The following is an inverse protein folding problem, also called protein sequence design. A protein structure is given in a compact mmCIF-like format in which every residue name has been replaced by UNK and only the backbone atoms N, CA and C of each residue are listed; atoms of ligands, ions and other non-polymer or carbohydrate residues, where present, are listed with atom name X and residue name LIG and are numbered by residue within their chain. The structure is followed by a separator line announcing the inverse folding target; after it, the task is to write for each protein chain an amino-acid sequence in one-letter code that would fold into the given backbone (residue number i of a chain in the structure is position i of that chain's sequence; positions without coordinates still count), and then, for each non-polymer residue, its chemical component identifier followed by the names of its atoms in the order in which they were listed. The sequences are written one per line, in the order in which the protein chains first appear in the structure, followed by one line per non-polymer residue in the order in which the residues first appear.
data_IF_268872944066
#
_entry.id   IF_268872944066
#
_cell.length_a   1.000
_cell.length_b   1.000
_cell.length_c   1.000
_cell.angle_alpha   90.00
_cell.angle_beta   90.00
_cell.angle_gamma   90.00
#
_symmetry.space_group_name_H-M   'P 1'
#
loop_
_entity.id
_entity.type
_entity.pdbx_description
1 polymer ?
#
# COMPACT_ATOMS: atom_id res chain seq x y z
N UNK A 1 -23.75 -1.23 4.62
CA UNK A 1 -22.70 -0.31 4.64
C UNK A 1 -21.39 -0.85 5.02
N UNK A 2 -20.26 -0.48 4.32
CA UNK A 2 -19.07 -0.80 4.36
C UNK A 2 -18.44 0.84 5.38
N UNK A 3 -17.85 0.28 6.21
CA UNK A 3 -17.57 1.27 7.14
C UNK A 3 -15.41 0.91 7.06
N UNK A 4 -15.30 2.23 7.34
CA UNK A 4 -13.50 2.46 7.04
C UNK A 4 -12.58 3.32 8.15
N UNK A 5 -12.36 3.01 9.40
CA UNK A 5 -11.49 4.10 10.03
C UNK A 5 -10.06 3.86 9.62
N UNK A 6 -9.34 4.79 8.76
CA UNK A 6 -7.84 5.58 8.51
C UNK A 6 -7.27 6.36 9.34
N UNK A 7 -6.10 5.96 10.79
CA UNK A 7 -5.50 6.75 11.50
C UNK A 7 -4.86 7.61 10.99
N UNK A 8 -4.60 8.68 10.48
CA UNK A 8 -3.41 9.36 9.75
C UNK A 8 -2.76 9.91 10.78
N UNK A 9 -3.23 9.87 12.59
CA UNK A 9 -2.10 10.04 13.32
C UNK A 9 -0.56 8.75 13.88
N UNK A 10 -1.43 7.78 12.87
CA UNK A 10 -0.35 6.81 12.92
C UNK A 10 0.08 7.00 10.95
N UNK A 11 1.56 7.20 11.12
CA UNK A 11 1.94 8.04 9.58
C UNK A 11 1.80 6.70 8.84
N UNK A 12 2.10 5.52 9.29
CA UNK A 12 1.62 4.20 8.24
C UNK A 12 0.62 4.34 7.53
N UNK A 13 -0.51 4.46 8.32
CA UNK A 13 -2.09 4.51 7.85
C UNK A 13 -2.36 5.52 7.06
N UNK A 14 -1.78 7.24 7.87
CA UNK A 14 -2.00 8.28 6.91
C UNK A 14 -1.62 8.16 5.25
N UNK A 15 0.09 7.54 4.78
CA UNK A 15 0.74 7.09 3.62
C UNK A 15 -0.71 6.04 2.81
N UNK A 16 -1.48 5.11 3.60
CA UNK A 16 -2.44 4.84 2.76
C UNK A 16 -3.58 5.05 2.37
N UNK A 17 -3.77 6.36 2.61
CA UNK A 17 -5.38 7.24 2.47
C UNK A 17 -4.93 7.16 0.76
N UNK A 18 -4.13 7.60 0.33
CA UNK A 18 -4.28 7.96 -0.98
C UNK A 18 -4.95 6.40 -2.07
N UNK A 19 -4.47 5.42 -1.41
CA UNK A 19 -4.57 4.28 -2.10
C UNK A 19 -6.00 3.43 -1.62
N UNK A 20 -6.60 3.75 -0.51
CA UNK A 20 -7.73 3.57 -0.56
C UNK A 20 -8.92 4.14 -1.02
N UNK A 21 -8.89 5.87 -1.23
CA UNK A 21 -9.46 6.37 -1.86
C UNK A 21 -9.75 6.34 -3.81
N UNK A 22 -8.35 5.99 -4.33
CA UNK A 22 -8.44 5.57 -5.38
C UNK A 22 -8.68 4.24 -5.88
N UNK A 23 -9.16 3.46 -5.23
CA UNK A 23 -9.39 1.83 -5.19
C UNK A 23 -11.28 1.99 -4.91
N UNK A 24 -11.69 3.12 -4.58
CA UNK A 24 -13.34 3.15 -4.53
C UNK A 24 -13.85 3.24 -5.81
N UNK A 25 -15.12 2.54 -6.09
CA UNK A 25 -15.92 2.33 -7.04
C UNK A 25 -16.77 3.66 -7.39
N UNK A 26 -16.09 4.66 -8.57
CA UNK A 26 -16.87 5.67 -8.88
C UNK A 26 -18.18 5.28 -9.18
N UNK A 27 -19.45 6.18 -8.60
CA UNK A 27 -20.69 6.30 -8.36
C UNK A 27 -21.68 5.93 -7.48
N UNK A 28 -20.58 5.38 -6.18
CA UNK A 28 -21.15 4.78 -4.84
C UNK A 28 -20.76 6.20 -4.19
N UNK A 29 -21.96 5.91 -2.99
CA UNK A 29 -22.10 7.12 -2.23
C UNK A 29 -21.00 6.98 -0.98
N UNK A 30 -20.30 8.04 -0.63
CA UNK A 30 -19.45 8.11 0.07
C UNK A 30 -19.57 9.14 1.60
N UNK A 31 -19.65 8.66 2.68
CA UNK A 31 -19.86 9.43 3.54
C UNK A 31 -18.01 9.59 4.36
N UNK A 32 -17.96 10.41 5.27
CA UNK A 32 -16.16 10.59 5.61
C UNK A 32 -16.51 11.53 6.55
N UNK A 33 -15.86 11.17 7.79
CA UNK A 33 -15.70 12.09 9.06
C UNK A 33 -14.89 12.01 9.41
N UNK A 34 -14.20 13.17 10.34
CA UNK A 34 -13.36 12.88 10.87
C UNK A 34 -13.07 12.95 12.27
N UNK A 35 -12.93 12.11 13.06
CA UNK A 35 -13.16 11.97 14.50
C UNK A 35 -11.59 12.38 15.41
N UNK A 36 -11.45 12.86 16.21
CA UNK A 36 -10.38 13.18 16.82
C UNK A 36 -9.34 14.40 16.36
N UNK A 37 -8.55 13.42 15.65
CA UNK A 37 -7.80 14.21 14.17
C UNK A 37 -7.37 13.59 12.96
N UNK A 38 -7.43 14.09 11.96
CA UNK A 38 -6.87 13.31 10.54
C UNK A 38 -5.59 14.38 9.93
N UNK A 39 -5.42 15.19 10.33
CA UNK A 39 -4.15 16.22 9.79
C UNK A 39 -3.13 15.90 9.66
N UNK A 40 -2.28 15.20 10.71
CA UNK A 40 -1.13 15.23 11.22
C UNK A 40 -0.01 14.33 10.92
N UNK A 41 -0.30 13.33 9.79
CA UNK A 41 0.16 12.78 8.77
C UNK A 41 -0.48 12.87 7.61
N UNK A 42 -1.68 13.65 7.42
CA UNK A 42 -2.37 13.34 5.89
C UNK A 42 -1.65 14.29 4.99
N UNK A 43 -1.05 13.47 3.78
CA UNK A 43 0.57 13.97 3.19
C UNK A 43 -0.36 14.94 1.92
N UNK A 44 0.26 15.22 1.37
CA UNK A 44 0.23 16.65 0.45
C UNK A 44 -0.98 15.71 -0.53
N UNK A 45 -0.68 15.01 -1.23
CA UNK A 45 -1.35 13.92 -2.09
C UNK A 45 -2.63 13.05 -1.66
N UNK A 46 -2.41 13.05 -0.77
CA UNK A 46 -3.91 12.86 0.37
C UNK A 46 -5.08 13.71 0.10
N UNK A 47 -4.68 15.00 0.40
CA UNK A 47 -5.37 16.26 0.31
C UNK A 47 -5.42 16.74 -1.24
N UNK A 48 -4.67 16.40 -2.08
CA UNK A 48 -5.32 16.92 -3.71
C UNK A 48 -5.86 15.50 -4.04
N UNK A 49 -6.11 14.62 -3.21
CA UNK A 49 -7.56 13.40 -4.15
C UNK A 49 -8.15 13.89 -3.15
N UNK A 50 -8.52 13.93 -1.88
CA UNK A 50 -9.52 14.32 -1.32
C UNK A 50 -10.48 15.32 -1.87
N UNK A 51 -9.45 16.37 -2.19
CA UNK A 51 -10.18 17.62 -3.08
C UNK A 51 -10.76 17.52 -4.40
N UNK A 52 -9.81 16.79 -5.30
CA UNK A 52 -10.51 15.76 -6.33
C UNK A 52 -11.88 15.28 -5.78
N UNK A 53 -11.73 14.30 -5.14
CA UNK A 53 -13.51 13.70 -4.69
C UNK A 53 -14.41 14.82 -4.27
N UNK A 54 -13.91 16.15 -4.05
CA UNK A 54 -14.98 17.16 -3.86
C UNK A 54 -14.92 17.35 -2.29
N UNK A 55 -14.16 16.74 -1.32
CA UNK A 55 -14.06 17.81 -0.07
C UNK A 55 -13.11 18.70 -0.20
N UNK A 56 -13.49 19.95 -0.34
CA UNK A 56 -13.38 21.36 -0.48
C UNK A 56 -12.11 21.77 0.51
N UNK A 57 -12.45 21.54 1.82
CA UNK A 57 -12.14 22.10 2.98
C UNK A 57 -10.84 21.48 2.99
N UNK A 58 -10.69 20.22 2.46
CA UNK A 58 -9.36 19.38 2.71
C UNK A 58 -8.39 20.15 2.49
N UNK A 59 -7.96 21.16 1.89
CA UNK A 59 -6.91 21.38 1.89
C UNK A 59 -6.43 22.43 2.71
N UNK A 60 -7.13 23.41 3.82
CA UNK A 60 -6.66 23.79 4.73
C UNK A 60 -7.11 23.19 6.01
N UNK A 61 -7.12 21.94 6.28
CA UNK A 61 -7.96 21.28 7.27
C UNK A 61 -6.72 20.88 8.40
N UNK A 62 -6.27 21.58 9.28
CA UNK A 62 -5.93 21.68 10.47
C UNK A 62 -5.86 20.66 11.45
N UNK A 63 -4.95 20.09 12.43
CA UNK A 63 -5.09 19.38 13.44
C UNK A 63 -6.58 19.86 14.56
N UNK A 64 -6.72 18.46 14.62
CA UNK A 64 -7.88 18.49 15.89
C UNK A 64 -9.14 19.43 15.22
N UNK A 65 -9.50 19.38 14.07
CA UNK A 65 -10.55 20.06 13.34
C UNK A 65 -10.96 18.74 13.00
N UNK A 66 -12.78 18.84 12.49
CA UNK A 66 -13.45 18.10 12.08
C UNK A 66 -14.44 18.62 11.28
N UNK A 67 -14.59 17.30 10.13
CA UNK A 67 -15.09 17.46 9.11
C UNK A 67 -16.08 16.69 8.67
N UNK A 68 -17.20 16.67 8.20
CA UNK A 68 -18.11 15.73 7.63
C UNK A 68 -18.68 16.36 6.22
N UNK A 69 -18.49 14.88 5.48
CA UNK A 69 -19.05 15.04 3.87
C UNK A 69 -19.86 13.99 3.18
N UNK A 70 -20.28 14.13 2.48
CA UNK A 70 -21.43 13.34 2.17
C UNK A 70 -21.20 13.54 0.49
N UNK A 71 -21.05 12.93 -0.69
CA UNK A 71 -21.36 12.69 -1.83
C UNK A 71 -20.86 11.22 -2.72
N UNK A 72 -21.12 11.48 -4.03
CA UNK A 72 -20.37 10.62 -4.99
C UNK A 72 -19.02 10.33 -5.41
N UNK A 73 -18.98 9.28 -5.50
CA UNK A 73 -17.27 8.98 -5.84
C UNK A 73 -17.30 9.45 -7.52
N UNK A 74 -16.27 10.25 -7.47
CA UNK A 74 -15.87 10.67 -9.19
C UNK A 74 -17.47 11.64 -9.54
N UNK A 75 -18.18 12.42 -8.73
CA UNK A 75 -19.55 12.79 -9.08
C UNK A 75 -19.45 14.21 -8.08
N UNK A 76 -20.91 14.50 -7.50
CA UNK A 76 -20.71 15.97 -7.09
C UNK A 76 -20.83 15.37 -5.56
N UNK A 77 -20.65 16.35 -4.61
CA UNK A 77 -20.71 16.53 -3.14
C UNK A 77 -21.95 17.12 -3.34
N UNK A 78 -22.70 16.29 -1.72
CA UNK A 78 -24.35 16.78 -1.73
C UNK A 78 -23.95 17.96 -0.54
N UNK A 79 -22.83 17.69 0.53
CA UNK A 79 -23.13 18.64 1.79
C UNK A 79 -21.30 17.70 2.30
N UNK A 80 -21.14 19.51 2.63
CA UNK A 80 -19.65 19.32 3.75
C UNK A 80 -20.45 20.39 4.94
N UNK A 81 -19.41 19.93 6.18
CA UNK A 81 -19.61 20.67 6.97
C UNK A 81 -18.13 20.47 8.01
N UNK A 82 -17.62 21.58 8.40
CA UNK A 82 -16.30 21.86 9.08
C UNK A 82 -16.59 22.96 10.00
N UNK A 83 -15.81 22.62 11.20
CA UNK A 83 -15.74 23.48 12.54
C UNK A 83 -14.44 24.26 11.92
N UNK A 84 -14.26 25.71 12.56
CA UNK A 84 -13.41 26.59 12.44
C UNK A 84 -13.32 27.25 13.60
N UNK A 85 -12.48 26.38 14.41
CA UNK A 85 -12.61 27.12 16.22
C UNK A 85 -11.26 27.76 16.13
N UNK A 86 -11.41 29.41 15.95
CA UNK A 86 -9.99 29.90 16.47
C UNK A 86 -9.20 29.81 17.66
N UNK A 87 -9.78 28.95 18.73
CA UNK A 87 -8.89 28.49 19.73
C UNK A 87 -8.68 27.58 19.88
N UNK A 88 -8.99 26.63 18.59
CA UNK A 88 -7.94 25.65 18.07
C UNK A 88 -6.32 25.85 17.79
N UNK A 89 -6.46 26.53 17.32
CA UNK A 89 -4.98 27.45 16.59
C UNK A 89 -4.00 27.57 17.25
N UNK A 90 -4.13 27.29 18.86
CA UNK A 90 -3.31 27.12 19.71
C UNK A 90 -2.98 25.90 20.31
N UNK A 91 -3.50 24.75 19.73
CA UNK A 91 -3.38 23.49 19.93
C UNK A 91 -3.98 22.70 21.55
N UNK A 92 -4.91 23.48 21.85
CA UNK A 92 -4.82 23.27 23.48
C UNK A 92 -6.47 22.57 23.81
N UNK A 93 -7.17 22.50 22.95
CA UNK A 93 -8.25 22.29 22.67
C UNK A 93 -8.94 21.61 21.20
N UNK A 94 -9.98 20.95 21.20
CA UNK A 94 -10.41 19.88 20.61
C UNK A 94 -11.53 20.85 19.68
N UNK A 95 -11.66 21.23 18.59
CA UNK A 95 -13.06 21.95 18.20
C UNK A 95 -14.71 21.67 17.97
N UNK A 96 -15.32 22.00 17.74
CA UNK A 96 -16.73 21.58 18.23
C UNK A 96 -17.10 20.70 17.61
N UNK A 97 -18.28 19.60 17.82
CA UNK A 97 -18.28 18.20 17.40
C UNK A 97 -19.75 18.99 15.99
N UNK A 98 -19.28 18.72 14.39
CA UNK A 98 -19.89 19.02 13.53
C UNK A 98 -21.33 17.97 13.17
N UNK A 99 -21.97 18.43 12.85
CA UNK A 99 -23.19 17.30 12.82
C UNK A 99 -23.68 17.85 11.15
N UNK A 100 -24.24 16.90 10.36
CA UNK A 100 -24.08 17.29 9.15
C UNK A 100 -25.92 16.10 8.50
N UNK A 101 -26.69 16.73 8.21
CA UNK A 101 -28.09 16.40 7.69
C UNK A 101 -27.82 16.54 6.11
N UNK A 102 -28.53 15.37 5.53
CA UNK A 102 -28.05 16.05 4.07
C UNK A 102 -29.64 14.80 3.45
N UNK A 103 -30.14 15.35 2.84
CA UNK A 103 -31.15 14.15 2.06
C UNK A 103 -30.68 14.00 0.52
N UNK A 104 -30.36 12.62 0.50
CA UNK A 104 -29.39 11.83 -0.93
C UNK A 104 -30.11 10.98 -1.72
N UNK A 105 -31.07 11.61 -2.95
CA UNK A 105 -31.33 10.28 -4.01
C UNK A 105 -31.27 9.41 -4.36
N UNK A 106 -31.71 8.76 -4.19
CA UNK A 106 -31.97 7.25 -4.31
C UNK A 106 -31.54 7.25 -5.25
N UNK A 107 -30.35 7.30 -6.08
CA UNK A 107 -29.90 6.16 -7.36
C UNK A 107 -30.65 5.19 -7.59
N UNK A 108 -31.17 4.74 -8.38
CA UNK A 108 -31.23 3.13 -8.78
C UNK A 108 -30.19 2.86 -9.76
N UNK A 109 -28.74 2.58 -9.27
CA UNK A 109 -28.06 2.13 -10.35
C UNK A 109 -28.70 0.55 -10.87
N UNK A 110 -28.92 1.10 -12.51
CA UNK A 110 -29.12 0.02 -13.34
C UNK A 110 -27.83 -1.01 -13.30
N UNK A 111 -28.52 -2.26 -13.45
CA UNK A 111 -27.65 -3.37 -13.12
C UNK A 111 -25.99 -3.24 -12.93
N UNK A 112 -25.16 -3.83 -12.16
CA UNK A 112 -23.70 -3.88 -12.09
C UNK A 112 -23.50 -4.01 -13.74
N UNK A 113 -22.42 -3.32 -14.34
CA UNK A 113 -21.81 -3.50 -15.52
C UNK A 113 -21.07 -4.86 -15.74
N UNK A 114 -20.79 -5.38 -14.55
CA UNK A 114 -20.21 -6.47 -14.62
C UNK A 114 -20.97 -7.46 -14.84
N UNK A 115 -22.38 -7.79 -14.78
CA UNK A 115 -23.53 -8.80 -14.28
C UNK A 115 -23.82 -8.96 -15.87
N UNK A 116 -23.44 -8.11 -17.31
CA UNK A 116 -23.55 -8.28 -18.36
C UNK A 116 -22.62 -9.39 -18.80
N UNK A 117 -21.24 -9.65 -18.29
CA UNK A 117 -20.10 -10.34 -18.69
C UNK A 117 -20.47 -12.11 -18.51
N UNK A 118 -20.64 -13.00 -19.70
CA UNK A 118 -20.71 -14.55 -19.54
C UNK A 118 -20.26 -14.76 -18.92
N UNK A 119 -20.50 -15.68 -17.92
CA UNK A 119 -18.95 -17.15 -16.93
C UNK A 119 -19.79 -16.95 -15.92
N UNK A 120 -19.86 -18.40 -15.26
CA UNK A 120 -19.76 -18.41 -13.98
C UNK A 120 -19.20 -17.56 -12.90
N UNK A 121 -17.85 -17.34 -13.08
CA UNK A 121 -16.68 -16.70 -12.30
C UNK A 121 -16.91 -15.21 -12.50
N UNK A 122 -17.71 -14.47 -13.50
CA UNK A 122 -17.74 -13.20 -13.99
C UNK A 122 -18.84 -12.86 -13.17
N UNK A 123 -20.35 -13.52 -12.72
CA UNK A 123 -21.28 -13.49 -12.06
C UNK A 123 -20.84 -13.20 -10.70
N UNK A 124 -20.06 -14.40 -10.34
CA UNK A 124 -19.15 -14.40 -8.55
C UNK A 124 -18.75 -13.12 -8.34
N UNK A 125 -17.56 -12.69 -9.22
CA UNK A 125 -17.28 -11.43 -9.31
C UNK A 125 -18.15 -9.88 -9.33
N UNK A 126 -19.24 -9.73 -10.06
CA UNK A 126 -20.29 -9.02 -10.14
C UNK A 126 -20.68 -9.18 -9.06
N UNK A 127 -21.40 -9.87 -8.25
CA UNK A 127 -21.89 -10.76 -6.84
C UNK A 127 -21.11 -10.22 -5.97
N UNK A 128 -19.42 -10.20 -5.92
CA UNK A 128 -18.57 -9.65 -4.87
C UNK A 128 -18.38 -8.25 -4.87
N UNK A 129 -18.58 -7.64 -6.09
CA UNK A 129 -18.54 -6.05 -6.15
C UNK A 129 -19.44 -5.54 -5.89
N UNK A 130 -20.69 -6.04 -5.97
CA UNK A 130 -22.02 -5.49 -4.88
C UNK A 130 -22.24 -5.31 -3.74
N UNK A 131 -21.30 -6.06 -3.06
CA UNK A 131 -21.21 -6.32 -1.59
C UNK A 131 -20.08 -5.30 -0.84
N UNK A 132 -19.11 -5.50 -1.59
CA UNK A 132 -17.49 -5.26 -1.15
C UNK A 132 -17.17 -4.03 -2.49
N UNK A 133 -16.35 -2.98 -1.49
CA UNK A 133 -16.46 -1.78 -2.45
C UNK A 133 -14.49 -1.93 -2.19
N UNK A 134 -13.59 -0.91 -2.63
CA UNK A 134 -12.33 -0.84 -2.61
C UNK A 134 -11.03 -1.71 -2.94
N UNK A 135 -11.09 -2.20 -4.30
CA UNK A 135 -11.12 -3.73 -4.84
C UNK A 135 -10.21 -2.97 -6.26
N UNK A 136 -10.64 -1.83 -6.68
CA UNK A 136 -10.35 -0.81 -7.85
C UNK A 136 -9.96 -1.87 -8.81
N UNK A 137 -9.25 -2.28 -9.32
CA UNK A 137 -9.17 -2.85 -11.07
C UNK A 137 -10.21 -3.98 -10.89
N UNK A 138 -10.42 -4.99 -10.01
CA UNK A 138 -11.03 -6.28 -9.86
C UNK A 138 -12.35 -5.56 -10.07
N UNK A 139 -12.96 -4.81 -10.07
CA UNK A 139 -14.14 -4.03 -10.00
C UNK A 139 -14.63 -3.26 -10.78
N UNK A 140 -13.49 -2.67 -11.79
CA UNK A 140 -13.44 -1.96 -12.58
C UNK A 140 -14.48 -1.98 -13.84
N UNK A 141 -15.55 -1.30 -14.70
CA UNK A 141 -16.24 -1.54 -15.79
C UNK A 141 -15.63 -1.78 -16.91
N UNK A 142 -15.04 -0.69 -16.98
CA UNK A 142 -14.04 -0.80 -18.38
C UNK A 142 -12.84 -1.86 -18.47
N UNK A 143 -12.46 -1.81 -17.83
CA UNK A 143 -11.00 -2.71 -17.32
C UNK A 143 -10.84 -3.69 -16.01
N UNK A 144 -11.62 -5.09 -16.19
CA UNK A 144 -11.40 -5.19 -14.92
C UNK A 144 -10.12 -6.40 -15.22
N UNK A 145 -9.74 -6.15 -13.93
CA UNK A 145 -8.39 -7.62 -13.59
C UNK A 145 -9.00 -8.64 -13.88
N UNK A 146 -7.93 -9.46 -14.39
CA UNK A 146 -8.11 -10.63 -14.55
C UNK A 146 -8.64 -12.02 -13.51
N UNK A 147 -9.32 -12.60 -13.43
CA UNK A 147 -9.55 -13.46 -12.20
C UNK A 147 -8.57 -14.90 -12.36
N UNK A 148 -7.99 -15.12 -13.74
CA UNK A 148 -7.03 -16.05 -13.58
C UNK A 148 -5.73 -15.00 -14.01
N UNK A 149 -4.18 -15.72 -13.44
CA UNK A 149 -3.02 -14.94 -13.23
C UNK A 149 -2.51 -16.35 -14.03
N UNK A 150 -1.81 -15.85 -15.31
CA UNK A 150 -0.83 -16.72 -15.83
C UNK A 150 0.94 -16.17 -15.80
N UNK A 151 1.07 -16.28 -14.85
CA UNK A 151 2.70 -15.53 -14.46
C UNK A 151 3.80 -15.94 -15.63
N UNK A 152 4.97 -15.12 -16.19
CA UNK A 152 6.06 -15.79 -16.92
C UNK A 152 6.50 -16.95 -16.34
N UNK A 153 7.65 -18.00 -16.95
CA UNK A 153 8.13 -18.92 -16.00
C UNK A 153 9.10 -18.65 -15.77
N UNK A 154 10.07 -18.89 -14.39
CA UNK A 154 11.09 -18.34 -13.75
C UNK A 154 12.40 -19.47 -14.03
N UNK A 155 13.21 -18.96 -14.94
CA UNK A 155 14.53 -19.63 -15.61
C UNK A 155 15.11 -20.25 -14.58
N UNK A 156 15.33 -21.39 -14.29
CA UNK A 156 16.49 -22.12 -13.38
C UNK A 156 15.33 -21.89 -11.69
N UNK A 157 14.21 -22.07 -12.16
CA UNK A 157 13.33 -22.44 -10.32
C UNK A 157 13.98 -23.48 -9.66
N UNK A 158 14.54 -22.52 -8.35
CA UNK A 158 14.88 -23.36 -7.71
C UNK A 158 13.81 -23.40 -6.41
N UNK A 159 12.33 -22.83 -6.67
CA UNK A 159 11.19 -22.55 -5.79
C UNK A 159 10.34 -23.02 -6.23
N UNK A 160 9.94 -23.83 -7.38
CA UNK A 160 8.46 -24.65 -7.58
C UNK A 160 8.88 -25.39 -6.39
N UNK A 161 8.51 -26.47 -5.55
CA UNK A 161 8.19 -26.84 -4.70
C UNK A 161 8.16 -26.30 -3.36
N UNK A 162 8.42 -24.90 -3.27
CA UNK A 162 8.60 -24.41 -1.77
C UNK A 162 6.72 -23.58 -1.72
N UNK A 163 5.91 -24.02 -1.08
CA UNK A 163 4.81 -23.28 -0.77
C UNK A 163 4.50 -21.81 -0.48
N UNK A 164 3.77 -21.32 -0.32
CA UNK A 164 3.88 -20.07 0.10
C UNK A 164 2.46 -19.80 0.95
N UNK A 165 2.95 -19.70 2.00
CA UNK A 165 1.86 -19.25 3.55
C UNK A 165 1.64 -17.30 3.36
N UNK A 166 0.23 -17.36 3.32
CA UNK A 166 0.23 -15.62 3.71
C UNK A 166 -0.68 -15.89 5.26
N UNK A 167 -0.29 -15.42 6.01
CA UNK A 167 -1.28 -14.67 7.31
C UNK A 167 -1.59 -13.54 6.96
N UNK A 168 -3.20 -13.39 7.42
CA UNK A 168 -4.21 -12.70 7.16
C UNK A 168 -4.91 -12.55 8.01
N UNK A 169 -5.48 -11.56 8.07
CA UNK A 169 -6.66 -11.07 9.47
C UNK A 169 -8.01 -10.32 8.07
N UNK A 170 -8.61 -9.36 9.25
CA UNK A 170 -9.84 -8.70 8.78
C UNK A 170 -9.52 -7.22 7.67
N UNK A 171 -8.34 -7.90 6.73
CA UNK A 171 -7.57 -6.75 5.87
C UNK A 171 -7.92 -6.88 4.59
N UNK A 172 -8.87 -7.27 4.29
CA UNK A 172 -9.02 -7.79 2.86
C UNK A 172 -8.62 -6.93 1.67
N UNK A 173 -8.28 -5.91 1.78
CA UNK A 173 -8.06 -5.13 0.48
C UNK A 173 -6.43 -4.90 0.29
N UNK A 174 -5.87 -5.49 1.74
CA UNK A 174 -4.25 -5.99 1.84
C UNK A 174 -4.30 -7.06 0.63
N UNK A 175 -5.01 -8.15 1.66
CA UNK A 175 -4.45 -9.32 1.42
C UNK A 175 -4.82 -9.26 -0.29
N UNK A 176 -5.99 -8.82 -0.96
CA UNK A 176 -6.25 -8.64 -2.39
C UNK A 176 -5.01 -8.19 -2.98
N UNK A 177 -4.11 -7.22 -2.42
CA UNK A 177 -3.27 -6.87 -3.37
C UNK A 177 -1.93 -7.36 -3.12
N UNK A 178 -1.75 -8.07 -1.89
CA UNK A 178 -0.46 -9.14 -1.63
C UNK A 178 -0.94 -10.43 -2.87
N UNK A 179 -2.01 -10.77 -2.90
CA UNK A 179 -2.56 -11.87 -3.47
C UNK A 179 -2.17 -11.61 -5.06
N UNK A 180 -2.80 -10.74 -5.77
CA UNK A 180 -2.44 -9.94 -7.01
C UNK A 180 -0.96 -9.53 -7.19
N UNK A 181 0.01 -9.38 -6.47
CA UNK A 181 0.93 -8.75 -6.73
C UNK A 181 2.00 -10.46 -6.87
N UNK A 182 1.57 -11.13 -5.61
CA UNK A 182 2.05 -12.28 -5.60
C UNK A 182 1.83 -13.28 -7.02
N UNK A 183 0.76 -13.49 -7.33
CA UNK A 183 -0.02 -14.49 -8.46
C UNK A 183 0.67 -13.66 -9.37
N UNK A 184 1.48 -12.63 -10.12
CA UNK A 184 2.04 -12.13 -11.24
C UNK A 184 3.42 -12.37 -11.33
N UNK A 185 3.98 -12.65 -9.91
CA UNK A 185 5.27 -12.92 -10.11
C UNK A 185 6.16 -13.93 -10.94
N UNK A 186 6.81 -13.91 -11.48
CA UNK A 186 7.54 -15.23 -12.52
C UNK A 186 7.81 -16.41 -11.85
N UNK A 187 7.03 -17.44 -12.07
CA UNK A 187 6.96 -18.71 -11.38
C UNK A 187 5.84 -18.86 -10.14
N UNK A 188 4.80 -18.07 -9.90
CA UNK A 188 3.94 -18.04 -8.95
C UNK A 188 3.28 -18.71 -9.62
N UNK A 189 2.66 -19.79 -8.51
CA UNK A 189 1.91 -20.94 -8.56
C UNK A 189 0.59 -20.55 -7.65
N UNK A 190 -0.75 -20.66 -8.17
CA UNK A 190 -1.88 -20.77 -6.89
C UNK A 190 -2.36 -21.79 -6.49
N UNK A 191 -1.74 -22.79 -6.79
CA UNK A 191 -2.29 -24.28 -5.98
C UNK A 191 -1.14 -24.49 -4.74
N UNK A 192 0.19 -23.90 -4.61
CA UNK A 192 0.77 -23.84 -3.99
C UNK A 192 1.13 -22.53 -2.82
N UNK A 193 -0.27 -21.53 -2.99
CA UNK A 193 -0.80 -20.57 -2.30
C UNK A 193 -1.52 -20.95 -1.13
N UNK A 194 -1.57 -20.71 0.39
CA UNK A 194 -2.44 -20.83 1.19
C UNK A 194 -2.15 -19.71 2.09
N UNK A 195 -3.51 -19.46 2.59
CA UNK A 195 -3.77 -18.21 3.08
C UNK A 195 -4.49 -18.67 4.93
N UNK A 196 -3.62 -18.29 5.41
CA UNK A 196 -4.22 -18.57 7.36
C UNK A 196 -5.06 -17.74 7.69
N UNK A 197 -6.42 -17.65 7.84
CA UNK A 197 -7.01 -16.54 8.33
C UNK A 197 -7.20 -16.14 9.77
N UNK A 198 -6.43 -15.12 10.42
CA UNK A 198 -6.87 -15.19 11.87
C UNK A 198 -8.49 -14.63 12.13
N UNK A 199 -9.56 -15.46 12.11
CA UNK A 199 -10.57 -14.93 12.06
C UNK A 199 -12.15 -15.32 11.26
N UNK A 200 -13.23 -15.27 11.62
CA UNK A 200 -14.31 -15.61 10.31
C UNK A 200 -14.63 -14.32 9.81
N UNK A 201 -13.98 -14.15 9.15
CA UNK A 201 -14.78 -12.61 7.94
C UNK A 201 -15.01 -13.05 6.68
N UNK A 202 -16.19 -12.91 6.44
CA UNK A 202 -17.09 -13.67 5.04
C UNK A 202 -16.36 -12.77 3.93
N UNK A 203 -15.76 -11.72 3.88
CA UNK A 203 -15.22 -10.46 2.91
C UNK A 203 -14.15 -11.28 2.20
N UNK A 204 -13.22 -11.21 3.60
CA UNK A 204 -12.44 -12.24 2.97
C UNK A 204 -12.23 -13.80 2.42
N UNK A 205 -13.24 -14.64 2.88
CA UNK A 205 -13.04 -15.76 2.73
C UNK A 205 -14.18 -15.61 1.25
N UNK A 206 -14.68 -14.78 0.76
CA UNK A 206 -15.54 -14.62 -0.46
C UNK A 206 -14.58 -14.28 -1.49
N UNK A 207 -13.63 -13.17 -1.07
CA UNK A 207 -12.37 -12.95 -1.79
C UNK A 207 -11.53 -13.71 -2.41
N UNK A 208 -11.01 -14.95 -1.56
CA UNK A 208 -10.30 -16.22 -1.89
C UNK A 208 -10.86 -17.10 -2.58
N UNK A 209 -12.18 -17.06 -2.07
CA UNK A 209 -13.01 -18.23 -3.01
C UNK A 209 -12.84 -17.65 -4.40
N UNK A 210 -13.53 -15.92 -4.81
CA UNK A 210 -13.57 -15.63 -6.13
C UNK A 210 -12.07 -15.81 -6.90
N UNK A 211 -10.93 -15.78 -5.66
CA UNK A 211 -9.43 -15.42 -6.49
C UNK A 211 -9.59 -17.67 -6.63
N UNK A 212 -9.92 -17.98 -6.12
CA UNK A 212 -9.75 -19.74 -5.90
C UNK A 212 -8.58 -20.21 -5.31
N UNK A 213 -7.85 -19.41 -4.09
CA UNK A 213 -6.79 -19.43 -3.73
C UNK A 213 -6.99 -20.13 -2.29
N UNK A 214 -6.01 -21.43 -1.94
CA UNK A 214 -6.42 -22.40 -0.79
C UNK A 214 -6.70 -21.60 0.88
N UNK A 215 -6.89 -22.00 1.69
CA UNK A 215 -6.89 -21.12 2.53
C UNK A 215 -7.51 -21.71 4.08
N UNK A 216 -6.87 -21.56 5.48
CA UNK A 216 -7.72 -22.14 6.36
C UNK A 216 -7.93 -21.20 7.09
N UNK A 217 -9.30 -21.48 8.03
CA UNK A 217 -9.88 -19.99 8.95
C UNK A 217 -9.53 -20.59 10.38
N UNK A 218 -8.71 -19.65 11.48
CA UNK A 218 -7.95 -20.28 12.86
C UNK A 218 -8.69 -19.12 13.72
N UNK A 219 -9.03 -18.87 14.80
CA UNK A 219 -9.25 -17.80 15.91
C UNK A 219 -7.34 -18.31 16.07
N UNK A 220 -6.82 -17.20 16.47
CA UNK A 220 -5.78 -17.45 17.02
C UNK A 220 -5.62 -17.03 18.65
N UNK A 221 -5.11 -17.97 19.83
CA UNK A 221 -5.57 -17.94 21.16
C UNK A 221 -4.41 -17.17 21.87
N UNK A 222 -4.66 -16.46 22.56
CA UNK A 222 -4.19 -15.36 23.22
C UNK A 222 -4.98 -13.86 23.84
N UNK A 223 -4.31 -13.82 24.95
CA UNK A 223 -5.56 -12.68 26.09
C UNK A 223 -4.58 -11.42 25.23
N UNK A 224 -3.23 -11.22 24.92
CA UNK A 224 -2.59 -10.22 24.75
C UNK A 224 -2.19 -10.14 22.98
N UNK A 225 -2.15 -9.16 22.40
CA UNK A 225 -1.87 -8.76 20.92
C UNK A 225 -0.86 -9.40 21.07
N UNK A 226 0.45 -9.66 21.72
CA UNK A 226 1.24 -10.53 20.94
C UNK A 226 1.34 -12.33 21.12
N UNK A 227 0.48 -12.50 21.94
CA UNK A 227 0.10 -13.61 22.35
C UNK A 227 -0.28 -14.69 21.23
N UNK A 228 -1.37 -14.00 20.40
CA UNK A 228 -2.34 -13.74 19.17
C UNK A 228 -1.39 -14.02 18.65
N UNK A 229 -0.71 -13.25 18.13
CA UNK A 229 0.54 -12.79 17.08
C UNK A 229 1.40 -14.64 16.87
N UNK A 230 1.98 -14.61 18.27
CA UNK A 230 3.07 -15.56 18.29
C UNK A 230 2.19 -17.26 18.18
N UNK A 231 0.73 -17.54 18.57
CA UNK A 231 0.29 -18.73 18.33
C UNK A 231 -0.21 -19.04 16.83
N UNK A 232 -0.24 -17.64 15.97
CA UNK A 232 -0.56 -18.09 14.99
C UNK A 232 0.37 -18.26 13.85
N UNK A 233 1.77 -17.61 14.55
CA UNK A 233 2.61 -18.03 13.65
C UNK A 233 3.70 -19.20 13.64
N UNK A 234 3.03 -19.67 15.14
CA UNK A 234 3.22 -21.17 15.69
C UNK A 234 2.31 -21.95 14.98
N UNK A 235 1.29 -21.82 14.84
CA UNK A 235 0.45 -22.57 13.66
C UNK A 235 0.71 -22.38 12.49
N UNK A 236 1.18 -21.53 11.63
CA UNK A 236 1.09 -21.34 10.42
C UNK A 236 2.97 -22.04 10.01
N UNK A 237 3.58 -22.39 10.83
CA UNK A 237 5.00 -23.25 10.70
C UNK A 237 4.39 -24.54 10.62
N UNK A 238 3.32 -24.98 11.68
CA UNK A 238 2.97 -26.23 11.60
C UNK A 238 2.05 -26.81 9.99
N UNK A 239 1.27 -25.82 10.03
CA UNK A 239 0.23 -26.02 8.92
C UNK A 239 0.96 -26.12 7.62
N UNK A 240 1.90 -25.33 7.32
CA UNK A 240 2.29 -25.30 5.92
C UNK A 240 2.92 -26.81 5.44
N UNK A 241 3.32 -27.46 6.62
CA UNK A 241 4.08 -28.56 6.16
C UNK A 241 3.03 -29.84 6.32
N UNK A 242 1.90 -29.31 7.16
CA UNK A 242 1.00 -30.36 6.88
C UNK A 242 0.18 -30.53 5.85
N UNK A 243 -0.06 -29.44 5.60
CA UNK A 243 -0.81 -29.41 4.06
C UNK A 243 0.51 -29.57 2.64
N UNK A 244 1.56 -29.35 2.64
CA UNK A 244 2.73 -29.64 1.95
C UNK A 244 3.81 -30.86 2.30
N UNK A 245 3.20 -31.75 2.52
CA UNK A 245 4.60 -32.58 3.11
C UNK A 245 5.52 -33.07 2.36
N UNK A 246 5.58 -32.96 1.42
CA UNK A 246 7.18 -33.03 0.27
C UNK A 246 7.79 -31.69 0.32
N UNK A 247 7.23 -30.50 0.99
CA UNK A 247 8.16 -29.54 0.69
C UNK A 247 9.20 -29.32 1.80
N UNK A 248 10.37 -29.17 1.50
CA UNK A 248 11.51 -28.93 2.47
C UNK A 248 12.13 -27.33 3.17
N UNK A 249 11.01 -26.28 2.54
CA UNK A 249 11.30 -25.04 2.96
C UNK A 249 9.94 -24.80 2.70
N UNK A 250 9.49 -24.02 3.18
CA UNK A 250 8.48 -22.41 2.73
C UNK A 250 8.59 -20.73 2.76
N UNK A 251 7.73 -20.28 2.04
CA UNK A 251 7.99 -19.03 2.42
C UNK A 251 6.56 -18.44 3.14
N UNK A 252 6.95 -17.39 4.25
CA UNK A 252 5.88 -16.52 4.78
C UNK A 252 5.49 -15.21 4.21
N UNK A 253 4.16 -15.22 4.22
CA UNK A 253 4.10 -14.28 4.03
C UNK A 253 3.00 -13.03 5.25
N UNK A 254 3.42 -11.57 5.38
CA UNK A 254 2.20 -11.30 5.94
C UNK A 254 1.10 -10.21 4.69
N UNK A 255 -0.36 -10.42 5.18
CA UNK A 255 -1.05 -9.50 4.00
C UNK A 255 -1.23 -8.64 3.58
N UNK A 256 -0.08 -7.50 4.43
CA UNK A 256 0.30 -6.10 3.87
C UNK A 256 1.40 -6.12 3.43
N UNK A 257 1.93 -6.75 3.08
CA UNK A 257 3.52 -7.37 1.96
C UNK A 257 3.10 -7.29 0.67
N UNK A 258 3.95 -6.29 -0.31
CA UNK A 258 3.48 -6.62 -1.72
C UNK A 258 5.03 -7.04 -2.16
N UNK A 259 4.29 -7.59 -3.44
CA UNK A 259 5.73 -8.47 -3.93
C UNK A 259 5.83 -7.48 -5.60
N UNK A 260 6.51 -6.76 -5.41
CA UNK A 260 6.78 -5.50 -6.97
C UNK A 260 8.18 -5.87 -7.53
N UNK A 261 8.54 -7.09 -6.93
CA UNK A 261 10.57 -6.97 -7.53
C UNK A 261 11.33 -6.14 -7.31
N UNK A 262 11.11 -5.41 -6.19
CA UNK A 262 11.87 -4.05 -5.48
C UNK A 262 12.74 -4.15 -4.46
N UNK A 263 12.19 -5.77 -3.86
CA UNK A 263 13.13 -5.99 -2.43
C UNK A 263 13.70 -5.51 -1.99
N UNK A 264 14.92 -4.83 -2.95
CA UNK A 264 16.20 -3.81 -2.87
C UNK A 264 15.78 -2.94 -1.90
N UNK A 265 14.43 -1.98 -2.20
CA UNK A 265 14.14 -0.93 -2.50
C UNK A 265 13.66 -0.64 -0.63
N UNK A 266 14.45 -1.73 0.08
CA UNK A 266 13.72 -1.93 1.49
C UNK A 266 14.60 -0.45 2.62
N UNK A 267 13.84 0.25 3.08
CA UNK A 267 14.17 1.44 3.89
C UNK A 267 15.35 1.08 4.97
N UNK A 268 15.68 -0.12 5.45
CA UNK A 268 16.74 -0.66 5.69
C UNK A 268 18.03 -1.25 4.96
N UNK A 269 17.62 -1.02 3.27
CA UNK A 269 18.82 -1.39 2.89
C UNK A 269 19.79 -0.05 2.38
N UNK A 270 19.39 0.95 3.00
CA UNK A 270 20.03 2.43 2.92
C UNK A 270 21.53 2.23 3.55
N UNK A 271 22.59 2.60 3.15
CA UNK A 271 24.01 2.32 3.31
C UNK A 271 24.50 4.06 3.50
N UNK A 272 24.14 4.75 4.10
CA UNK A 272 24.97 6.23 4.49
C UNK A 272 24.66 6.90 3.13
N UNK A 273 23.29 7.05 3.28
CA UNK A 273 22.66 7.81 1.85
C UNK A 273 22.75 7.38 0.87
N UNK A 274 23.76 6.19 0.61
CA UNK A 274 23.23 5.61 -0.47
C UNK A 274 22.15 4.74 -0.85
N UNK A 275 21.17 4.05 -1.85
CA UNK A 275 20.01 3.76 -2.11
C UNK A 275 20.55 2.46 -3.11
N UNK A 276 19.99 1.46 -2.93
CA UNK A 276 20.85 0.49 -4.10
C UNK A 276 19.44 -0.62 -4.69
N UNK A 277 19.16 -0.31 -6.20
CA UNK A 277 18.09 -1.03 -6.76
C UNK A 277 18.18 -1.41 -8.02
N UNK A 278 17.59 -2.43 -8.33
CA UNK A 278 17.34 -3.34 -9.81
C UNK A 278 15.45 -2.51 -10.49
N UNK A 279 16.19 -1.85 -11.90
CA UNK A 279 14.75 -1.79 -12.64
C UNK A 279 15.01 -2.19 -13.71
N UNK A 280 14.00 -3.03 -14.25
CA UNK A 280 13.92 -4.13 -15.48
C UNK A 280 15.51 -4.65 -15.95
N UNK A 281 15.98 -5.35 -14.82
CA UNK A 281 17.82 -5.48 -15.00
C UNK A 281 18.81 -4.82 -14.47
N UNK A 282 18.57 -3.31 -15.10
CA UNK A 282 19.37 -2.53 -14.92
C UNK A 282 19.48 -2.00 -12.91
N UNK A 283 20.71 -2.19 -12.57
CA UNK A 283 21.11 -1.59 -11.03
C UNK A 283 21.55 -0.47 -10.91
N UNK A 284 20.20 0.48 -10.49
CA UNK A 284 20.36 1.74 -10.20
C UNK A 284 21.17 2.13 -9.08
N UNK A 285 21.76 2.72 -8.59
CA UNK A 285 22.52 3.29 -7.10
C UNK A 285 22.08 4.67 -6.99
N UNK A 286 21.22 5.23 -6.03
CA UNK A 286 20.36 6.26 -6.21
C UNK A 286 21.11 6.91 -4.37
N UNK A 287 22.26 7.81 -4.88
CA UNK A 287 22.85 8.49 -4.05
C UNK A 287 22.38 9.76 -2.94
N UNK A 288 22.06 10.09 -2.04
CA UNK A 288 21.65 11.50 -1.73
C UNK A 288 22.54 12.25 -2.17
N UNK A 289 22.66 13.34 -2.57
CA UNK A 289 23.84 14.57 -2.77
C UNK A 289 23.00 15.94 -1.70
N UNK A 290 24.08 16.19 -1.41
CA UNK A 290 24.87 16.25 -0.86
C UNK A 290 25.22 15.30 0.86
N UNK A 291 23.91 14.90 1.22
CA UNK A 291 23.79 13.88 2.26
C UNK A 291 24.64 12.80 2.28
N UNK A 292 24.97 12.02 1.09
CA UNK A 292 25.49 10.56 1.06
C UNK A 292 26.71 10.22 1.34
N UNK A 293 27.89 9.64 2.44
CA UNK A 293 29.17 9.54 2.19
C UNK A 293 29.57 9.23 0.89
N UNK A 294 29.25 8.93 -0.25
CA UNK A 294 29.73 8.75 -1.30
C UNK A 294 29.40 9.98 -2.50
N UNK A 295 28.76 11.05 -1.76
CA UNK A 295 28.19 12.12 -2.92
C UNK A 295 29.58 12.64 -3.41
N UNK A 296 30.91 12.57 -2.97
CA UNK A 296 31.94 13.29 -2.82
C UNK A 296 32.35 12.12 -4.72
N UNK A 297 31.80 10.97 -5.02
CA UNK A 297 31.81 10.48 -6.12
C UNK A 297 31.49 10.57 -7.15
N UNK A 298 30.58 11.59 -7.09
CA UNK A 298 30.03 11.83 -7.84
C UNK A 298 30.50 12.78 -9.32
N UNK A 299 30.58 12.35 -10.30
CA UNK A 299 31.19 12.48 -11.59
C UNK A 299 30.66 14.39 -11.72
N UNK A 300 31.77 15.23 -12.10
CA UNK A 300 31.11 17.06 -12.30
C UNK A 300 29.91 16.46 -13.13
N UNK A 301 30.29 15.43 -14.58
CA UNK A 301 29.42 16.14 -15.52
C UNK A 301 27.80 15.35 -15.23
N UNK A 302 27.48 14.57 -14.00
CA UNK A 302 26.35 14.05 -13.81
C UNK A 302 25.07 15.09 -13.53
N UNK A 303 24.12 15.47 -13.69
CA UNK A 303 22.92 16.28 -13.65
C UNK A 303 22.56 15.91 -12.44
N UNK A 304 22.51 16.43 -11.21
CA UNK A 304 21.11 16.10 -9.97
C UNK A 304 19.78 16.36 -10.64
N UNK A 305 19.55 15.27 -10.07
CA UNK A 305 17.87 15.52 -9.72
C UNK A 305 17.95 16.64 -8.59
N UNK A 306 17.34 17.60 -9.19
CA UNK A 306 16.88 18.89 -8.30
C UNK A 306 15.34 18.67 -7.29
N UNK A 307 15.21 18.36 -6.32
CA UNK A 307 14.29 18.66 -5.67
C UNK A 307 13.75 20.22 -5.77
N UNK A 308 12.89 20.37 -5.92
CA UNK A 308 12.86 22.16 -6.36
C UNK A 308 11.55 22.56 -5.03
N UNK A 309 12.84 22.75 -4.10
CA UNK A 309 12.11 22.99 -2.40
C UNK A 309 13.01 23.89 -1.69
N UNK A 310 12.76 25.49 -1.75
CA UNK A 310 14.43 26.31 -1.40
C UNK A 310 14.11 26.45 0.09
N UNK A 311 13.78 25.82 0.85
CA UNK A 311 13.44 25.29 2.28
C UNK A 311 14.34 24.01 2.69
N UNK A 312 14.16 23.14 1.69
CA UNK A 312 15.39 22.10 2.22
C UNK A 312 16.49 22.14 1.84
N UNK A 313 17.07 22.94 0.90
CA UNK A 313 18.38 23.31 0.16
C UNK A 313 19.34 24.32 1.33
N UNK A 314 17.86 24.88 2.01
CA UNK A 314 19.21 26.06 3.68
C UNK A 314 19.06 24.72 4.61
N UNK A 315 18.58 24.08 4.71
CA UNK A 315 18.68 23.16 5.63
C UNK A 315 19.86 22.29 5.41
N UNK A 316 20.27 21.78 4.24
CA UNK A 316 21.44 20.85 4.00
C UNK A 316 22.79 22.10 3.72
N UNK A 317 22.48 23.31 3.55
CA UNK A 317 23.84 24.25 3.79
C UNK A 317 23.93 24.64 4.91
N UNK A 318 23.24 24.24 6.34
CA UNK A 318 23.67 24.23 7.57
C UNK A 318 24.03 22.97 7.77
N UNK A 319 24.19 21.99 6.94
CA UNK A 319 24.65 20.81 7.86
C UNK A 319 26.31 21.00 7.83
N UNK A 320 26.77 20.76 9.12
CA UNK A 320 28.47 20.34 8.89
C UNK A 320 28.98 19.44 8.23
N UNK A 321 29.98 19.66 7.01
CA UNK A 321 30.89 18.93 6.33
C UNK A 321 31.78 18.07 7.28
N UNK A 322 31.74 17.83 8.84
CA UNK A 322 32.86 17.27 9.57
C UNK A 322 32.68 16.04 9.61
N UNK A 323 31.81 15.41 8.99
CA UNK A 323 31.24 13.71 8.72
C UNK A 323 32.28 13.61 8.00
N UNK A 324 32.53 14.01 7.16
CA UNK A 324 33.37 13.36 5.78
C UNK A 324 34.81 12.96 5.88
N UNK A 325 35.77 13.25 7.16
CA UNK A 325 37.42 13.54 6.87
C UNK A 325 37.30 11.82 7.81
N UNK A 326 36.69 11.89 9.20
CA UNK A 326 36.64 10.53 10.26
C UNK A 326 36.39 9.01 9.46
N UNK A 327 36.03 8.68 8.21
CA UNK A 327 35.85 7.01 7.90
C UNK A 327 36.73 7.14 6.47
N UNK A 328 37.79 7.69 6.41
CA UNK A 328 38.67 7.15 5.04
C UNK A 328 39.08 5.34 5.41
N UNK A 329 38.14 4.55 5.01
CA UNK A 329 39.23 3.25 4.85
C UNK A 329 39.94 3.12 3.54
N UNK A 330 41.15 3.47 3.49
CA UNK A 330 41.84 3.06 2.12
C UNK A 330 41.85 1.83 1.32
N UNK A 331 41.17 0.80 2.37
CA UNK A 331 41.01 -0.56 1.62
C UNK A 331 39.78 -0.67 0.81
N UNK A 332 38.59 0.13 1.19
CA UNK A 332 37.34 0.44 0.41
C UNK A 332 37.42 0.94 -0.73
N UNK A 333 38.87 2.29 -0.64
CA UNK A 333 38.82 2.86 -2.14
C UNK A 333 39.40 1.36 -3.27
N UNK A 334 40.52 0.62 -2.75
CA UNK A 334 40.14 -0.42 -3.73
C UNK A 334 39.91 -1.00 -4.32
N UNK A 335 38.28 -1.22 -3.60
CA UNK A 335 36.81 -2.06 -3.88
C UNK A 335 35.55 -1.06 -4.57
N UNK A 336 36.15 0.19 -5.19
CA UNK A 336 35.20 0.69 -6.52
C UNK A 336 35.92 0.33 -7.78
N UNK A 337 35.57 -0.69 -8.63
CA UNK A 337 35.98 -0.76 -9.55
C UNK A 337 34.97 -0.43 -10.89
N UNK A 338 33.44 0.11 -10.52
CA UNK A 338 32.24 -0.41 -11.57
C UNK A 338 31.63 0.49 -11.01
N UNK A 339 31.39 2.24 -11.53
CA UNK A 339 30.70 2.99 -11.70
C UNK A 339 31.02 3.47 -13.19
N UNK A 340 31.61 3.32 -13.96
CA UNK A 340 31.94 3.28 -15.37
C UNK A 340 31.09 2.50 -16.28
N UNK A 341 29.87 2.51 -16.38
CA UNK A 341 29.44 1.68 -17.76
C UNK A 341 28.65 2.72 -18.44
N UNK A 342 29.28 2.89 -19.61
CA UNK A 342 28.31 4.07 -20.48
C UNK A 342 27.08 3.12 -20.84
N UNK A 343 25.86 4.02 -20.76
CA UNK A 343 24.90 3.33 -21.32
C UNK A 343 24.64 2.77 -22.68
N UNK A 344 24.56 1.63 -23.79
CA UNK A 344 24.93 1.21 -24.77
C UNK A 344 23.46 2.46 -25.44
N UNK A 345 24.15 3.42 -25.96
CA UNK A 345 23.18 4.05 -27.31
C UNK A 345 22.55 3.59 -27.96
N UNK A 346 21.67 2.95 -27.78
CA UNK A 346 20.41 2.48 -28.86
C UNK A 346 19.90 3.85 -29.72
N UNK A 347 19.92 3.59 -30.93
CA UNK A 347 19.68 4.88 -32.10
C UNK A 347 18.22 4.57 -32.26
#
# INVERSE_FOLDING_TARGET
MLQRVLSTAIFGEGLEVPSVFASLTPGHILVLAIKNDAAQNLSKESRRLLYRLGVLSVGTLDKREYLAWVGIIGGPAWAEARTLDAEVELGMVWASGVTLDVLVPRVLHDSSCLGERRGFRETARARFCSLYDGYGSLCSCPTPAPLVYEPPELEGNSIMDVPLLILASNRPNYLYRNLVTVLRQAGASRDRILVLVDGHYQQVTDLLNLLQVQYEVRTAWGVTVGARISDQYRYALSLVFRRFPQASKAILLEEDLICLGVWDLDTRAHHRGLFRFFFYDTEVLVIGYPFSDYSFLKPPWLSMLEVNKTEEVEKLNLMPLTHRSRFRRPALERSVPFLDVPAPVFF
#
